data_IF_996790158900
#
_entry.id   IF_996790158900
#
_cell.length_a   1.000
_cell.length_b   1.000
_cell.length_c   1.000
_cell.angle_alpha   90.00
_cell.angle_beta   90.00
_cell.angle_gamma   90.00
#
_symmetry.space_group_name_H-M   'P 1'
#
loop_
_entity.id
_entity.type
_entity.pdbx_description
1 polymer ?
#
# COMPACT_ATOMS: atom_id res chain seq x y z
N UNK A 1 20.43 11.59 -42.37
CA UNK A 1 21.10 10.48 -42.03
C UNK A 1 21.12 10.81 -40.23
N UNK A 2 20.75 10.51 -39.68
CA UNK A 2 20.54 10.36 -37.88
C UNK A 2 21.61 9.67 -37.42
N UNK A 3 22.64 9.93 -36.69
CA UNK A 3 23.50 9.35 -36.32
C UNK A 3 22.84 8.55 -34.84
N UNK A 4 22.42 7.45 -34.96
CA UNK A 4 21.98 6.53 -34.00
C UNK A 4 23.12 5.95 -33.17
N UNK A 5 23.42 6.28 -31.95
CA UNK A 5 24.29 6.67 -31.00
C UNK A 5 25.11 5.07 -31.18
N UNK A 6 26.30 5.26 -31.04
CA UNK A 6 26.54 3.93 -31.36
C UNK A 6 26.13 3.05 -30.70
N UNK A 7 26.37 3.22 -29.31
CA UNK A 7 25.54 2.38 -27.88
C UNK A 7 24.23 1.71 -28.52
N UNK A 8 23.10 2.41 -28.98
CA UNK A 8 21.82 1.83 -28.98
C UNK A 8 22.21 0.99 -30.59
N UNK A 9 23.51 1.09 -31.59
CA UNK A 9 23.42 0.13 -32.07
C UNK A 9 23.98 -1.29 -31.73
N UNK A 10 24.73 -1.38 -30.71
CA UNK A 10 24.98 -2.30 -30.13
C UNK A 10 24.26 -3.31 -28.75
N UNK A 11 23.42 -2.38 -28.58
CA UNK A 11 21.80 -2.71 -27.61
C UNK A 11 21.14 -3.27 -28.76
N UNK A 12 21.06 -2.98 -30.10
CA UNK A 12 19.58 -4.18 -30.70
C UNK A 12 20.51 -5.37 -31.09
N UNK A 13 21.53 -4.88 -31.42
CA UNK A 13 22.57 -6.12 -32.37
C UNK A 13 22.51 -7.48 -31.24
N UNK A 14 23.09 -7.07 -30.12
CA UNK A 14 22.95 -7.73 -28.92
C UNK A 14 21.72 -8.77 -28.71
N UNK A 15 21.06 -7.56 -28.27
CA UNK A 15 19.11 -8.22 -28.02
C UNK A 15 18.47 -9.38 -29.33
N UNK A 16 19.01 -8.54 -30.88
CA UNK A 16 18.13 -9.36 -31.59
C UNK A 16 18.85 -10.93 -31.88
N UNK A 17 20.74 -10.50 -31.03
CA UNK A 17 21.20 -12.24 -31.38
C UNK A 17 20.40 -13.03 -30.03
N UNK A 18 20.29 -12.36 -28.97
CA UNK A 18 19.48 -12.58 -27.68
C UNK A 18 18.37 -13.63 -27.82
N UNK A 19 17.13 -13.13 -28.73
CA UNK A 19 15.92 -13.02 -29.39
C UNK A 19 16.47 -14.50 -30.35
N UNK A 20 16.92 -13.96 -31.39
CA UNK A 20 17.41 -15.16 -32.10
C UNK A 20 18.77 -15.47 -33.05
N UNK A 21 19.26 -16.57 -32.21
CA UNK A 21 20.66 -16.77 -32.50
C UNK A 21 21.17 -17.10 -33.56
N UNK A 22 20.07 -18.09 -34.48
CA UNK A 22 20.72 -18.07 -35.82
C UNK A 22 20.48 -17.45 -36.80
N UNK A 23 19.38 -16.15 -36.74
CA UNK A 23 19.14 -15.01 -37.57
C UNK A 23 20.09 -13.49 -37.36
N UNK A 24 20.53 -13.78 -36.09
CA UNK A 24 21.75 -12.26 -35.96
C UNK A 24 22.91 -12.85 -35.28
N UNK A 25 24.22 -13.50 -35.93
CA UNK A 25 25.37 -13.77 -35.75
C UNK A 25 26.02 -12.12 -35.07
N UNK A 26 26.38 -12.59 -34.04
CA UNK A 26 27.31 -11.54 -33.22
C UNK A 26 29.33 -11.78 -33.90
N UNK A 27 29.83 -10.44 -34.33
CA UNK A 27 31.12 -10.78 -34.19
C UNK A 27 31.86 -10.92 -32.90
N UNK A 28 33.01 -11.04 -33.14
CA UNK A 28 33.97 -11.39 -32.40
C UNK A 28 33.70 -10.61 -30.78
N UNK A 29 34.12 -9.18 -31.19
CA UNK A 29 33.86 -8.13 -30.25
C UNK A 29 32.81 -7.63 -29.73
N UNK A 30 31.73 -8.27 -30.32
CA UNK A 30 30.43 -7.92 -30.24
C UNK A 30 30.38 -9.01 -28.73
N UNK A 31 30.38 -10.47 -29.33
CA UNK A 31 30.17 -11.46 -27.82
C UNK A 31 31.27 -11.70 -27.27
N UNK A 32 32.15 -11.06 -26.80
CA UNK A 32 33.21 -10.17 -25.88
C UNK A 32 32.18 -9.04 -24.89
N UNK A 33 31.27 -8.21 -25.65
CA UNK A 33 30.33 -7.62 -25.10
C UNK A 33 29.54 -8.18 -24.53
N UNK A 34 28.71 -9.25 -25.23
CA UNK A 34 27.97 -9.80 -24.88
C UNK A 34 27.94 -11.01 -23.39
N UNK A 35 29.09 -11.55 -23.32
CA UNK A 35 29.96 -11.75 -22.17
C UNK A 35 29.96 -11.15 -21.42
N UNK A 36 30.29 -9.85 -21.33
CA UNK A 36 30.46 -9.41 -20.29
C UNK A 36 29.30 -8.91 -19.45
N UNK A 37 28.44 -8.16 -20.48
CA UNK A 37 27.12 -8.00 -20.47
C UNK A 37 26.23 -8.73 -19.31
N UNK A 38 26.53 -10.13 -19.48
CA UNK A 38 25.53 -11.19 -19.05
C UNK A 38 26.66 -11.50 -17.70
N UNK A 39 28.27 -11.19 -17.73
CA UNK A 39 28.45 -11.84 -16.40
C UNK A 39 28.01 -10.58 -15.06
N UNK A 40 27.83 -9.04 -15.53
CA UNK A 40 27.57 -7.74 -14.51
C UNK A 40 25.88 -8.44 -14.54
N UNK A 41 25.19 -8.85 -15.36
CA UNK A 41 24.00 -8.84 -15.19
C UNK A 41 23.72 -9.83 -13.65
N UNK A 42 24.13 -10.86 -13.70
CA UNK A 42 24.69 -12.21 -12.85
C UNK A 42 25.07 -11.13 -11.31
N UNK A 43 26.18 -10.26 -11.44
CA UNK A 43 26.52 -9.98 -10.27
C UNK A 43 25.27 -8.78 -9.64
N UNK A 44 24.80 -7.92 -10.64
CA UNK A 44 23.63 -7.34 -10.40
C UNK A 44 22.43 -8.20 -9.38
N UNK A 45 22.38 -9.48 -9.84
CA UNK A 45 21.44 -10.52 -9.36
C UNK A 45 21.63 -10.91 -8.02
N UNK A 46 22.56 -10.98 -7.13
CA UNK A 46 23.35 -11.07 -6.22
C UNK A 46 23.68 -9.70 -5.30
N UNK A 47 23.82 -9.06 -5.97
CA UNK A 47 24.32 -7.42 -5.61
C UNK A 47 23.75 -6.24 -6.51
N UNK A 48 22.69 -5.61 -5.61
CA UNK A 48 21.62 -4.78 -6.82
C UNK A 48 22.45 -3.66 -6.65
N UNK A 49 23.24 -3.42 -5.35
CA UNK A 49 24.16 -2.02 -5.61
C UNK A 49 24.86 -1.96 -6.69
N UNK A 50 24.84 -1.16 -7.64
CA UNK A 50 25.62 -0.99 -8.87
C UNK A 50 26.74 -0.76 -8.74
N UNK A 51 26.97 0.73 -7.46
CA UNK A 51 28.65 0.64 -7.17
C UNK A 51 29.56 -0.58 -6.60
N UNK A 52 28.77 -0.89 -6.19
CA UNK A 52 29.63 -2.83 -5.73
C UNK A 52 29.59 -3.90 -7.11
N UNK A 53 28.10 -3.97 -7.60
CA UNK A 53 28.54 -4.62 -8.77
C UNK A 53 29.87 -4.09 -9.61
N UNK A 54 29.79 -2.87 -10.19
CA UNK A 54 30.92 -2.14 -10.79
C UNK A 54 32.23 -2.60 -10.67
N UNK A 55 32.41 -2.65 -9.10
CA UNK A 55 33.56 -2.90 -8.31
C UNK A 55 33.70 -4.52 -8.44
N UNK A 56 33.24 -5.24 -8.19
CA UNK A 56 33.24 -6.98 -8.64
C UNK A 56 33.40 -6.85 -10.16
N UNK A 57 32.80 -6.32 -11.05
CA UNK A 57 32.76 -6.34 -12.23
C UNK A 57 34.47 -6.16 -12.90
N UNK A 58 34.76 -4.94 -12.25
CA UNK A 58 36.20 -4.52 -12.63
C UNK A 58 37.45 -5.35 -11.73
N UNK A 59 36.98 -6.24 -10.87
CA UNK A 59 37.74 -7.11 -10.09
C UNK A 59 38.06 -8.73 -11.29
N UNK A 60 36.94 -8.80 -11.79
CA UNK A 60 36.35 -9.87 -12.96
C UNK A 60 37.23 -9.69 -14.29
N UNK A 61 37.23 -8.28 -14.73
CA UNK A 61 37.86 -7.23 -15.97
C UNK A 61 38.65 -6.58 -15.44
N UNK A 62 39.86 -6.95 -15.12
CA UNK A 62 40.92 -6.15 -14.71
C UNK A 62 41.58 -5.03 -16.23
N UNK A 63 41.43 -5.44 -17.21
CA UNK A 63 41.90 -4.57 -18.20
C UNK A 63 40.79 -3.29 -18.27
N UNK A 64 39.64 -3.58 -17.76
CA UNK A 64 38.78 -3.10 -17.99
C UNK A 64 38.96 -1.49 -17.07
N UNK A 65 38.40 -0.18 -17.99
CA UNK A 65 38.48 0.71 -17.27
C UNK A 65 37.07 1.45 -16.50
N UNK A 66 36.73 1.68 -15.58
CA UNK A 66 35.53 2.34 -14.67
C UNK A 66 34.74 2.58 -15.58
N UNK A 67 34.63 3.56 -16.85
CA UNK A 67 33.44 4.07 -17.42
C UNK A 67 32.89 2.98 -18.49
N UNK A 68 33.75 2.07 -18.88
CA UNK A 68 33.34 0.92 -19.67
C UNK A 68 32.67 -0.23 -18.58
N UNK A 69 32.72 -0.25 -17.26
CA UNK A 69 31.98 -1.22 -16.35
C UNK A 69 30.82 -0.46 -16.23
N UNK A 70 30.64 0.81 -15.83
CA UNK A 70 29.35 1.48 -16.20
C UNK A 70 28.38 1.32 -17.19
N UNK A 71 28.88 1.29 -18.22
CA UNK A 71 28.57 1.18 -19.66
C UNK A 71 28.23 -0.05 -19.73
N UNK A 72 28.80 -1.31 -18.94
CA UNK A 72 28.41 -2.44 -19.05
C UNK A 72 26.85 -2.79 -18.20
N UNK A 73 27.41 -2.22 -17.02
CA UNK A 73 26.33 -2.20 -16.24
C UNK A 73 24.97 -1.88 -16.62
N UNK A 74 24.92 -0.48 -17.19
CA UNK A 74 23.52 -0.07 -18.19
C UNK A 74 23.43 -1.05 -19.00
N UNK A 75 23.94 -1.40 -19.96
CA UNK A 75 23.77 -2.23 -20.79
C UNK A 75 23.22 -3.47 -20.47
N UNK A 76 23.41 -3.73 -19.09
CA UNK A 76 23.11 -5.34 -18.75
C UNK A 76 21.32 -4.81 -17.77
N UNK A 77 21.51 -3.72 -17.32
CA UNK A 77 19.91 -3.45 -17.09
C UNK A 77 19.06 -3.10 -17.85
N UNK A 78 19.39 -2.22 -18.73
CA UNK A 78 18.91 -2.31 -20.23
C UNK A 78 18.44 -3.41 -21.09
N UNK A 79 18.89 -4.35 -21.18
CA UNK A 79 18.99 -5.90 -21.33
C UNK A 79 18.27 -6.96 -21.10
N UNK A 80 18.32 -6.64 -19.90
CA UNK A 80 17.96 -8.01 -18.98
C UNK A 80 16.52 -6.79 -17.94
N UNK A 81 15.96 -5.94 -17.95
CA UNK A 81 15.39 -4.75 -17.43
C UNK A 81 13.53 -6.06 -17.53
N UNK A 82 14.00 -6.65 -17.71
CA UNK A 82 12.41 -7.92 -17.79
C UNK A 82 12.55 -8.37 -17.01
N UNK A 83 13.45 -9.52 -16.14
CA UNK A 83 13.43 -10.25 -15.00
C UNK A 83 13.40 -9.41 -13.91
N UNK A 84 14.10 -8.51 -13.33
CA UNK A 84 12.95 -8.03 -12.22
C UNK A 84 12.52 -6.47 -12.33
N UNK A 85 11.35 -6.80 -12.08
CA UNK A 85 10.95 -5.43 -11.35
C UNK A 85 11.05 -5.32 -10.04
N UNK A 86 11.49 -4.33 -9.83
CA UNK A 86 11.85 -3.75 -8.22
C UNK A 86 11.16 -4.47 -7.19
N UNK A 87 11.55 -5.46 -6.49
CA UNK A 87 10.31 -6.16 -5.64
C UNK A 87 11.00 -5.52 -4.47
N UNK A 88 9.66 -4.20 -4.30
CA UNK A 88 9.43 -3.33 -3.07
C UNK A 88 9.76 -4.47 -2.17
N UNK A 89 8.38 -5.38 -1.76
CA UNK A 89 8.50 -6.28 -0.88
C UNK A 89 9.24 -7.23 -0.41
N UNK A 90 10.51 -7.53 -1.51
CA UNK A 90 11.35 -8.09 -0.80
C UNK A 90 12.36 -6.75 -0.13
N UNK A 91 12.59 -5.67 -0.73
CA UNK A 91 13.50 -4.59 -0.59
C UNK A 91 13.36 -4.02 0.39
N UNK A 92 11.84 -4.08 0.69
CA UNK A 92 11.10 -3.75 1.88
C UNK A 92 10.96 -4.48 3.37
N UNK A 93 11.10 -5.76 2.95
CA UNK A 93 11.58 -6.63 3.82
C UNK A 93 12.70 -7.16 4.47
N UNK A 94 13.53 -6.76 3.48
CA UNK A 94 15.41 -7.16 3.55
C UNK A 94 15.86 -5.56 4.41
N UNK A 95 14.90 -4.26 3.89
CA UNK A 95 15.42 -2.94 5.00
C UNK A 95 14.86 -3.51 6.18
N UNK A 96 13.69 -3.92 6.40
CA UNK A 96 13.37 -4.13 8.06
C UNK A 96 14.17 -5.35 9.02
N UNK A 97 14.54 -6.36 7.86
CA UNK A 97 15.73 -7.45 9.10
C UNK A 97 16.90 -6.24 9.17
N UNK A 98 17.22 -6.04 8.22
CA UNK A 98 18.64 -4.55 8.44
C UNK A 98 18.28 -3.77 9.31
N UNK A 99 17.58 -2.73 10.00
CA UNK A 99 16.83 -2.01 10.95
C UNK A 99 17.34 -2.88 12.25
N UNK A 100 16.51 -4.21 12.66
CA UNK A 100 16.33 -4.98 13.30
C UNK A 100 17.40 -5.00 13.67
N UNK A 101 18.22 -6.19 12.90
CA UNK A 101 19.58 -6.57 13.46
C UNK A 101 20.80 -5.66 13.91
N UNK A 102 20.54 -4.36 13.53
CA UNK A 102 21.24 -3.23 14.05
C UNK A 102 20.89 -3.19 15.41
N UNK A 103 19.62 -2.68 15.76
CA UNK A 103 18.95 -2.05 17.04
C UNK A 103 19.33 -4.05 17.66
N UNK A 104 19.40 -5.30 17.47
CA UNK A 104 19.62 -5.98 18.45
C UNK A 104 21.14 -5.94 18.74
N UNK A 105 22.01 -5.86 17.62
CA UNK A 105 23.58 -5.70 18.16
C UNK A 105 24.02 -4.59 19.19
N UNK A 106 23.04 -2.88 18.47
CA UNK A 106 23.17 -2.22 19.44
C UNK A 106 22.95 -2.22 21.38
N UNK A 107 21.84 -3.10 20.99
CA UNK A 107 20.75 -3.32 22.46
C UNK A 107 22.28 -4.49 23.00
N UNK A 108 22.98 -5.45 22.46
CA UNK A 108 24.01 -5.69 22.68
C UNK A 108 25.11 -5.11 23.66
N UNK A 109 25.06 -4.01 23.10
CA UNK A 109 27.17 -3.30 23.48
C UNK A 109 26.59 -2.62 24.35
N UNK A 110 25.47 -2.39 24.96
CA UNK A 110 25.08 -1.79 26.23
C UNK A 110 25.74 -0.14 26.68
N UNK A 111 26.44 0.52 25.19
CA UNK A 111 26.83 1.93 25.40
C UNK A 111 26.11 3.03 25.52
N UNK A 112 25.92 4.20 25.91
CA UNK A 112 25.33 5.38 26.27
C UNK A 112 24.65 6.02 23.92
N UNK A 113 25.77 5.60 23.50
CA UNK A 113 25.70 6.19 22.16
C UNK A 113 24.75 4.86 21.25
N UNK A 114 24.94 4.20 21.86
CA UNK A 114 24.06 3.15 21.26
C UNK A 114 22.46 3.20 21.33
N UNK A 115 22.07 3.57 22.00
CA UNK A 115 20.72 3.88 22.73
C UNK A 115 20.34 5.49 21.46
N UNK A 116 21.19 6.09 21.01
CA UNK A 116 20.91 7.29 20.69
C UNK A 116 20.64 6.44 19.01
N UNK A 117 21.61 6.05 18.81
CA UNK A 117 21.34 4.70 17.29
C UNK A 117 19.89 4.02 17.50
N UNK A 118 19.99 3.67 18.53
CA UNK A 118 18.43 2.67 18.65
C UNK A 118 17.39 3.26 18.16
N UNK A 119 17.46 4.33 18.58
CA UNK A 119 16.09 5.69 18.91
C UNK A 119 16.27 5.97 17.15
N UNK A 120 16.99 6.39 16.66
CA UNK A 120 17.29 6.31 15.22
C UNK A 120 16.90 5.35 14.60
N UNK A 121 17.07 4.62 14.30
CA UNK A 121 16.86 3.08 13.55
C UNK A 121 14.98 2.36 14.11
N UNK A 122 14.94 3.01 15.33
CA UNK A 122 13.01 2.60 15.25
C UNK A 122 12.32 3.48 14.63
N UNK A 123 12.85 4.97 14.13
CA UNK A 123 12.31 5.68 13.12
C UNK A 123 12.73 5.87 12.14
N UNK A 124 13.32 5.47 11.50
CA UNK A 124 13.68 4.66 10.67
C UNK A 124 12.94 3.19 9.97
N UNK A 125 12.71 2.66 10.91
CA UNK A 125 11.97 1.24 11.10
C UNK A 125 9.99 1.97 11.23
N UNK A 126 9.58 2.84 11.46
CA UNK A 126 8.64 3.54 11.61
C UNK A 126 8.18 4.00 9.93
N UNK A 127 9.13 4.97 8.98
CA UNK A 127 9.50 4.98 7.98
C UNK A 127 9.37 4.14 6.92
N UNK A 128 10.04 3.01 7.42
CA UNK A 128 10.03 1.98 6.19
C UNK A 128 8.64 0.97 6.52
N UNK A 129 7.84 0.91 7.54
CA UNK A 129 6.91 0.66 7.72
C UNK A 129 5.67 1.30 6.69
N UNK A 130 5.69 2.56 6.25
CA UNK A 130 4.88 3.38 6.37
C UNK A 130 3.99 4.12 7.01
N UNK A 131 2.65 4.45 6.45
CA UNK A 131 1.24 4.70 7.73
C UNK A 131 0.63 3.86 7.56
N UNK A 132 -0.24 3.41 9.00
CA UNK A 132 -1.31 2.61 9.00
C UNK A 132 -2.21 2.59 7.83
N UNK A 133 -2.54 1.70 6.98
CA UNK A 133 -4.30 2.17 5.88
C UNK A 133 -5.12 2.12 7.09
N UNK A 134 -5.39 3.75 6.56
CA UNK A 134 -6.78 4.13 7.14
C UNK A 134 -7.62 3.29 7.42
N UNK A 135 -7.95 3.00 8.48
CA UNK A 135 -9.30 2.07 8.26
C UNK A 135 -10.30 2.54 8.27
N UNK A 136 -10.77 1.49 6.98
CA UNK A 136 -11.95 1.74 5.93
C UNK A 136 -13.44 2.09 7.24
N UNK A 137 -13.82 3.07 7.63
CA UNK A 137 -14.31 3.54 8.27
C UNK A 137 -15.99 2.56 8.59
N UNK A 138 -16.09 1.34 8.99
CA UNK A 138 -17.22 0.74 9.39
C UNK A 138 -18.62 1.03 8.76
N UNK A 139 -19.16 0.11 7.86
CA UNK A 139 -20.41 1.22 7.22
C UNK A 139 -21.62 0.71 8.27
N UNK A 140 -21.18 0.40 9.57
CA UNK A 140 -22.04 -0.43 10.50
C UNK A 140 -22.32 0.85 11.39
N UNK A 141 -21.05 1.52 11.83
CA UNK A 141 -21.15 2.47 12.75
C UNK A 141 -22.12 3.61 12.73
N UNK A 142 -22.23 4.12 11.23
CA UNK A 142 -22.95 5.42 10.75
C UNK A 142 -24.32 5.04 10.82
N UNK A 143 -24.94 3.62 11.60
CA UNK A 143 -26.12 3.25 11.63
C UNK A 143 -26.47 3.90 13.05
N UNK A 144 -26.33 4.77 13.49
CA UNK A 144 -27.44 5.13 14.72
C UNK A 144 -28.60 5.66 13.87
N UNK A 145 -29.38 4.50 13.99
CA UNK A 145 -30.70 4.72 13.77
C UNK A 145 -32.14 5.30 14.48
N UNK A 146 -31.85 6.23 13.92
CA UNK A 146 -32.90 7.36 14.57
C UNK A 146 -34.89 6.62 13.95
N UNK A 147 -35.42 6.25 15.37
CA UNK A 147 -36.67 5.84 14.75
C UNK A 147 -37.61 6.66 14.70
N UNK A 148 -38.25 7.05 13.72
CA UNK A 148 -39.27 8.20 13.48
C UNK A 148 -40.80 7.53 13.51
N UNK A 149 -42.23 8.33 13.99
CA UNK A 149 -43.05 7.59 14.06
C UNK A 149 -43.63 9.25 13.37
N UNK A 150 -44.37 8.78 12.00
CA UNK A 150 -44.71 9.79 11.44
C UNK A 150 -46.30 9.08 11.89
N UNK A 151 -46.92 10.31 12.35
CA UNK A 151 -48.27 10.33 12.70
C UNK A 151 -49.15 11.60 11.76
N UNK A 152 -50.19 11.07 11.21
CA UNK A 152 -51.06 11.88 10.59
C UNK A 152 -52.33 12.48 10.84
N UNK A 153 -52.80 13.65 11.15
CA UNK A 153 -53.31 14.23 11.90
C UNK A 153 -54.12 15.55 11.29
N UNK A 154 -55.47 15.01 10.88
CA UNK A 154 -55.97 16.27 10.38
C UNK A 154 -54.94 17.01 9.06
N UNK A 155 -54.64 16.38 8.02
CA UNK A 155 -53.93 16.92 6.88
C UNK A 155 -52.37 17.87 7.17
N UNK A 156 -51.98 17.91 8.56
CA UNK A 156 -50.72 17.97 8.90
C UNK A 156 -49.80 16.84 9.47
N UNK A 157 -48.68 16.55 8.92
CA UNK A 157 -47.50 15.71 9.10
C UNK A 157 -46.95 15.92 10.41
N UNK A 158 -47.35 15.08 11.38
CA UNK A 158 -45.98 15.58 12.64
C UNK A 158 -44.73 14.31 12.85
N UNK A 159 -43.57 14.42 12.31
CA UNK A 159 -42.46 13.79 12.22
C UNK A 159 -42.31 13.82 14.08
N UNK A 160 -42.34 12.82 14.98
CA UNK A 160 -41.90 12.34 16.19
C UNK A 160 -40.38 10.99 16.49
N UNK A 161 -39.74 11.83 17.25
CA UNK A 161 -38.52 11.04 17.27
C UNK A 161 -38.65 10.30 18.62
N UNK A 162 -38.35 8.99 18.50
CA UNK A 162 -38.74 7.73 19.69
C UNK A 162 -37.99 8.20 20.62
N UNK A 163 -36.96 9.20 20.63
CA UNK A 163 -35.44 9.03 21.32
C UNK A 163 -36.03 10.19 22.13
N UNK A 164 -37.25 11.22 22.40
CA UNK A 164 -37.16 12.16 22.48
C UNK A 164 -38.64 12.31 23.47
N UNK A 165 -39.64 11.29 23.33
CA UNK A 165 -40.92 10.70 23.86
C UNK A 165 -40.96 10.78 25.50
N UNK A 166 -39.88 10.07 25.93
CA UNK A 166 -39.01 9.90 27.62
C UNK A 166 -38.86 11.39 28.13
N UNK A 167 -38.63 12.36 27.28
CA UNK A 167 -37.89 13.38 27.83
C UNK A 167 -39.22 14.47 27.70
N UNK A 168 -40.61 14.29 27.49
CA UNK A 168 -41.82 15.62 27.32
C UNK A 168 -42.08 15.32 28.91
N UNK A 169 -42.18 16.60 29.05
CA UNK A 169 -43.28 17.24 30.20
C UNK A 169 -44.43 16.42 30.25
N UNK A 170 -44.99 15.81 31.17
CA UNK A 170 -46.18 15.27 31.38
C UNK A 170 -47.70 15.60 30.92
N UNK A 171 -47.09 17.01 30.98
CA UNK A 171 -49.20 17.67 30.44
C UNK A 171 -48.41 17.78 28.66
N UNK A 172 -47.39 17.85 28.04
CA UNK A 172 -47.59 17.38 26.53
C UNK A 172 -47.92 16.17 26.10
N UNK A 173 -47.39 15.32 26.89
CA UNK A 173 -47.88 13.74 26.54
C UNK A 173 -49.82 13.50 26.13
N UNK A 174 -50.12 14.06 27.81
CA UNK A 174 -51.35 14.59 27.56
C UNK A 174 -52.24 15.11 26.54
N UNK A 175 -52.11 16.40 26.44
CA UNK A 175 -52.12 16.75 24.58
C UNK A 175 -52.12 15.97 23.54
N UNK A 176 -51.00 15.63 23.38
CA UNK A 176 -50.31 14.19 22.77
C UNK A 176 -51.71 13.13 22.36
N UNK A 177 -51.85 12.39 23.97
CA UNK A 177 -52.77 11.45 23.91
C UNK A 177 -54.43 11.96 23.41
N UNK A 178 -54.78 13.28 23.97
CA UNK A 178 -55.69 13.63 23.43
C UNK A 178 -56.47 13.93 22.37
N UNK A 179 -54.91 14.58 21.69
CA UNK A 179 -55.00 15.03 19.90
C UNK A 179 -54.92 13.97 19.45
N UNK A 180 -54.49 12.73 19.32
CA UNK A 180 -54.53 11.03 19.45
C UNK A 180 -55.72 10.51 19.30
N UNK A 181 -56.41 10.29 20.57
CA UNK A 181 -57.44 9.68 20.75
C UNK A 181 -58.80 10.33 20.45
N UNK A 182 -58.43 11.83 20.50
CA UNK A 182 -59.95 12.79 19.94
C UNK A 182 -60.81 11.79 19.21
N UNK A 183 -60.98 10.99 18.45
CA UNK A 183 -61.29 10.05 17.46
C UNK A 183 -62.29 9.13 18.34
N UNK A 184 -62.65 8.53 19.43
CA UNK A 184 -63.35 7.86 20.22
C UNK A 184 -62.81 7.68 21.22
N UNK A 185 -63.65 8.36 22.04
CA UNK A 185 -64.23 8.22 23.76
C UNK A 185 -64.79 6.70 23.44
N UNK A 186 -64.31 5.54 24.03
CA UNK A 186 -64.71 4.35 24.17
C UNK A 186 -65.70 4.78 25.56
N UNK A 187 -66.86 5.19 26.11
CA UNK A 187 -67.56 5.26 27.27
C UNK A 187 -67.27 3.78 28.50
N UNK A 188 -67.50 3.70 29.76
CA UNK A 188 -67.20 3.03 30.50
C UNK A 188 -67.93 1.65 30.08
N UNK A 189 -69.38 1.90 29.57
CA UNK A 189 -70.18 1.25 29.12
C UNK A 189 -70.19 0.53 28.11
N UNK A 190 -69.32 0.46 27.24
CA UNK A 190 -68.73 -0.18 25.99
C UNK A 190 -67.56 -1.53 26.65
N UNK A 191 -66.83 -0.87 27.75
CA UNK A 191 -65.58 -2.03 28.11
C UNK A 191 -66.56 -3.04 29.04
N UNK A 192 -67.65 -2.66 29.64
CA UNK A 192 -68.18 -3.79 30.55
C UNK A 192 -68.63 -5.17 29.55
N UNK A 193 -69.16 -4.73 28.23
CA UNK A 193 -69.36 -5.68 27.18
C UNK A 193 -68.86 -6.44 26.28
N UNK A 194 -67.37 -5.91 26.32
CA UNK A 194 -66.07 -6.70 26.14
C UNK A 194 -65.65 -7.37 27.14
N UNK A 195 -65.96 -7.28 28.49
CA UNK A 195 -65.57 -8.29 29.10
C UNK A 195 -66.70 -9.62 29.71
N UNK A 196 -67.53 -9.80 28.97
CA UNK A 196 -68.39 -10.61 29.17
C UNK A 196 -69.10 -11.88 28.04
N UNK A 197 -67.86 -11.34 27.44
CA UNK A 197 -68.35 -12.59 25.79
C UNK A 197 -67.28 -13.45 25.60
#
# INVERSE_FOLDING_TARGET
MSRKALEDTRYELIKAHILEPESSPLTPEQQEIMDRVISVARILDKNPLQKQAVAIHQAKYPNLSRTQAYEDTRLAVRLFNTIHTFDFDFWQTWLINDIVKNIEQCRNNGTPQAFKVIAMEHANLIKALGERPEELEDPRRTEKHAFYVLVQNNNTTVKIDMNQLDKLPPGTLQELNKALFAGKEITETEVDQLFKS
#
